data_IF_630530431379
#
_entry.id   IF_630530431379
#
_cell.length_a   1.000
_cell.length_b   1.000
_cell.length_c   1.000
_cell.angle_alpha   90.00
_cell.angle_beta   90.00
_cell.angle_gamma   90.00
#
_symmetry.space_group_name_H-M   'P 1'
#
loop_
_entity.id
_entity.type
_entity.pdbx_description
1 polymer ?
#
# COMPACT_ATOMS: atom_id res chain seq x y z
N UNK A 1 -9.43 40.66 37.26
CA UNK A 1 -10.13 40.53 35.81
C UNK A 1 -9.20 39.65 34.56
N UNK A 2 -7.64 40.34 34.71
CA UNK A 2 -6.61 40.09 33.66
C UNK A 2 -6.33 38.56 34.37
N UNK A 3 -5.52 38.45 35.41
CA UNK A 3 -5.27 36.68 35.92
C UNK A 3 -6.25 35.60 35.21
N UNK A 4 -7.51 36.03 35.06
CA UNK A 4 -8.69 35.16 34.73
C UNK A 4 -8.79 35.03 33.32
N UNK A 5 -8.32 36.07 32.19
CA UNK A 5 -8.52 36.39 31.19
C UNK A 5 -7.38 35.23 30.56
N UNK A 6 -6.36 35.86 31.37
CA UNK A 6 -4.62 35.18 30.41
C UNK A 6 -5.09 33.66 31.27
N UNK A 7 -5.41 33.12 32.25
CA UNK A 7 -5.35 31.61 32.27
C UNK A 7 -6.65 30.80 31.37
N UNK A 8 -7.90 31.71 30.92
CA UNK A 8 -8.34 31.02 29.59
C UNK A 8 -7.47 31.08 28.34
N UNK A 9 -6.97 32.02 27.80
CA UNK A 9 -5.77 32.13 26.73
C UNK A 9 -5.26 31.31 26.64
N UNK A 10 -4.26 30.84 27.83
CA UNK A 10 -3.35 29.60 27.89
C UNK A 10 -3.86 28.65 27.91
N UNK A 11 -5.04 28.15 28.85
CA UNK A 11 -5.74 26.84 28.29
C UNK A 11 -6.26 26.67 26.58
N UNK A 12 -6.62 27.55 26.37
CA UNK A 12 -7.41 27.71 24.67
C UNK A 12 -5.87 27.06 24.29
N UNK A 13 -4.41 27.44 24.42
CA UNK A 13 -3.73 27.60 23.36
C UNK A 13 -2.56 26.14 23.68
N UNK A 14 -2.81 25.45 24.89
CA UNK A 14 -2.70 24.36 25.17
C UNK A 14 -3.65 23.33 24.31
N UNK A 15 -4.94 23.71 24.57
CA UNK A 15 -5.64 22.93 24.12
C UNK A 15 -5.86 22.57 22.41
N UNK A 16 -5.37 23.65 21.50
CA UNK A 16 -5.14 23.81 20.49
C UNK A 16 -3.58 23.34 20.22
N UNK A 17 -2.67 23.47 20.41
CA UNK A 17 -1.50 22.33 20.42
C UNK A 17 -1.82 21.11 21.15
N UNK A 18 -2.81 20.49 21.49
CA UNK A 18 -3.13 19.12 21.57
C UNK A 18 -3.81 18.72 20.28
N UNK A 19 -4.07 19.63 20.27
CA UNK A 19 -5.25 18.96 18.73
C UNK A 19 -4.58 18.89 17.71
N UNK A 20 -3.28 19.74 17.33
CA UNK A 20 -2.75 19.31 16.36
C UNK A 20 -1.77 18.67 16.37
N UNK A 21 -1.19 18.41 17.76
CA UNK A 21 -0.69 16.77 17.54
C UNK A 21 -1.27 16.06 17.62
N UNK A 22 -2.34 15.96 17.92
CA UNK A 22 -3.18 14.80 17.78
C UNK A 22 -3.78 14.64 15.98
N UNK A 23 -3.80 15.20 15.33
CA UNK A 23 -4.20 15.35 13.87
C UNK A 23 -2.58 15.33 13.16
N UNK A 24 -1.61 15.28 13.65
CA UNK A 24 -0.17 15.13 13.20
C UNK A 24 0.26 13.39 13.06
N UNK A 25 -0.52 12.86 14.26
CA UNK A 25 -0.21 11.29 14.39
C UNK A 25 -1.27 10.69 13.95
N UNK A 26 -2.21 11.37 13.71
CA UNK A 26 -3.49 10.64 13.03
C UNK A 26 -3.17 10.67 11.44
N UNK A 27 -2.42 11.76 10.64
CA UNK A 27 -1.62 11.80 9.13
C UNK A 27 -0.48 10.95 9.27
N UNK A 28 0.23 10.61 10.27
CA UNK A 28 1.53 9.93 9.69
C UNK A 28 1.05 8.30 9.86
N UNK A 29 -0.05 7.97 10.77
CA UNK A 29 -0.63 6.39 11.30
C UNK A 29 -0.79 6.13 9.70
N UNK A 30 -1.91 6.88 9.34
CA UNK A 30 -2.52 6.82 8.27
C UNK A 30 -1.19 6.40 6.90
N UNK A 31 -0.54 7.25 6.59
CA UNK A 31 0.51 7.35 5.97
C UNK A 31 1.41 6.02 5.75
N UNK A 32 1.45 5.56 7.17
CA UNK A 32 2.16 4.41 7.88
C UNK A 32 1.44 3.48 6.98
N UNK A 33 -0.21 2.95 7.05
CA UNK A 33 -1.10 2.42 6.83
C UNK A 33 -0.90 1.74 5.05
N UNK A 34 -1.18 3.20 4.56
CA UNK A 34 -0.83 3.05 3.05
C UNK A 34 0.45 2.54 2.53
N UNK A 35 1.43 2.73 2.97
CA UNK A 35 3.07 2.38 3.12
C UNK A 35 2.99 0.88 3.10
N UNK A 36 2.43 0.04 4.11
CA UNK A 36 2.60 -0.72 4.19
C UNK A 36 1.73 -1.48 3.43
N UNK A 37 0.74 -1.48 2.95
CA UNK A 37 -0.26 -2.02 1.63
C UNK A 37 0.32 -1.64 1.14
N UNK A 38 1.38 -0.85 0.42
CA UNK A 38 1.60 -0.65 -0.82
C UNK A 38 3.41 -1.72 -0.67
N UNK A 39 4.06 -2.00 0.34
CA UNK A 39 4.76 -2.87 0.36
C UNK A 39 4.61 -4.08 0.23
N UNK A 40 3.59 -4.32 0.92
CA UNK A 40 2.71 -5.85 0.77
C UNK A 40 2.03 -6.36 -0.49
N UNK A 41 1.76 -5.03 -1.84
CA UNK A 41 1.59 -5.51 -2.74
C UNK A 41 3.12 -5.71 -3.87
N UNK A 42 4.19 -4.91 -3.00
CA UNK A 42 5.02 -5.07 -3.76
C UNK A 42 5.98 -6.46 -3.92
N UNK A 43 5.88 -6.57 -2.10
CA UNK A 43 6.70 -8.07 -1.73
C UNK A 43 5.59 -9.18 -2.71
N UNK A 44 4.50 -9.22 -2.81
CA UNK A 44 4.08 -10.04 -3.32
C UNK A 44 4.37 -10.35 -4.84
N UNK A 45 3.84 -9.35 -5.59
CA UNK A 45 4.72 -8.62 -6.79
C UNK A 45 5.81 -9.69 -7.37
N UNK A 46 6.86 -9.07 -6.64
CA UNK A 46 8.19 -9.65 -6.63
C UNK A 46 8.79 -11.16 -6.27
N UNK A 47 8.04 -11.71 -5.34
CA UNK A 47 7.49 -13.34 -4.98
C UNK A 47 7.22 -13.85 -6.51
N UNK A 48 5.91 -13.21 -7.14
CA UNK A 48 5.67 -13.98 -8.73
C UNK A 48 6.71 -13.91 -9.85
N UNK A 49 6.90 -12.55 -9.36
CA UNK A 49 8.47 -12.19 -10.48
C UNK A 49 9.18 -13.29 -10.39
N UNK A 50 9.88 -13.95 -9.07
CA UNK A 50 10.51 -14.37 -8.47
C UNK A 50 10.41 -16.33 -9.11
N UNK A 51 8.79 -16.18 -8.67
CA UNK A 51 8.83 -17.72 -9.63
C UNK A 51 8.48 -18.08 -10.88
N UNK A 52 8.11 -16.83 -11.54
CA UNK A 52 8.27 -16.52 -12.95
C UNK A 52 9.61 -16.99 -13.67
N UNK A 53 10.59 -15.85 -12.94
CA UNK A 53 12.04 -16.44 -13.31
C UNK A 53 12.78 -17.38 -13.26
N UNK A 54 12.45 -18.52 -12.48
CA UNK A 54 12.52 -19.88 -11.90
C UNK A 54 11.75 -20.75 -12.83
N UNK A 55 11.02 -20.25 -14.14
CA UNK A 55 10.24 -21.15 -14.89
C UNK A 55 9.29 -21.64 -14.02
N UNK A 56 8.86 -21.14 -12.88
CA UNK A 56 7.30 -21.69 -12.37
C UNK A 56 6.46 -21.34 -12.83
N UNK A 57 5.35 -22.33 -12.46
CA UNK A 57 4.29 -22.05 -13.49
C UNK A 57 3.14 -21.09 -12.08
N UNK A 58 2.55 -19.66 -12.31
CA UNK A 58 2.29 -19.29 -11.66
C UNK A 58 0.43 -19.55 -11.50
N UNK A 59 -0.56 -19.61 -10.66
CA UNK A 59 -1.82 -19.69 -11.38
C UNK A 59 -2.24 -18.35 -11.76
N UNK A 60 -3.42 -18.40 -12.48
CA UNK A 60 -4.09 -17.12 -13.41
C UNK A 60 -4.62 -16.27 -12.64
N UNK A 61 -5.09 -16.81 -11.18
CA UNK A 61 -5.78 -16.04 -10.90
C UNK A 61 -5.99 -16.32 -8.52
N UNK A 62 -5.00 -16.04 -7.90
CA UNK A 62 -5.29 -16.45 -6.65
C UNK A 62 -5.68 -15.15 -5.72
N UNK A 63 -6.14 -15.18 -4.53
CA UNK A 63 -6.17 -14.67 -3.39
C UNK A 63 -5.57 -15.17 -1.84
N UNK A 64 -5.06 -14.40 -1.54
CA UNK A 64 -4.45 -14.00 0.06
C UNK A 64 -4.69 -13.17 1.19
N UNK A 65 -6.11 -13.94 2.01
CA UNK A 65 -6.54 -13.13 3.27
C UNK A 65 -5.90 -13.34 4.12
N UNK A 66 -5.67 -12.16 4.98
CA UNK A 66 -4.82 -12.21 6.32
C UNK A 66 -5.69 -11.37 7.00
N UNK A 67 -5.02 -11.30 8.67
CA UNK A 67 -5.53 -10.37 9.10
C UNK A 67 -5.76 -9.00 9.35
N UNK A 68 -4.36 -8.35 8.00
CA UNK A 68 -4.18 -7.49 8.25
C UNK A 68 -4.18 -6.69 6.31
N UNK A 69 -5.19 -7.71 5.77
CA UNK A 69 -5.98 -7.39 4.29
C UNK A 69 -5.76 -8.13 3.47
N UNK A 70 -5.99 -8.08 2.08
CA UNK A 70 -6.61 -9.19 1.52
C UNK A 70 -5.37 -8.65 0.14
N UNK A 71 -4.32 -9.80 -0.13
CA UNK A 71 -4.12 -9.75 -1.68
C UNK A 71 -4.68 -10.48 -2.75
N UNK A 72 -4.47 -9.82 -4.00
CA UNK A 72 -5.27 -10.60 -5.14
C UNK A 72 -4.03 -10.76 -6.52
N UNK A 73 -3.84 -11.82 -6.77
CA UNK A 73 -3.04 -11.17 -8.27
C UNK A 73 -3.89 -12.36 -9.22
N UNK A 74 -3.91 -11.56 -10.23
CA UNK A 74 -4.03 -11.73 -12.00
C UNK A 74 -2.80 -11.73 -12.41
N UNK A 75 -3.04 -13.42 -13.22
CA UNK A 75 -1.64 -13.27 -14.05
C UNK A 75 -2.57 -13.80 -15.14
N UNK A 76 -2.22 -13.13 -16.53
CA UNK A 76 -2.27 -13.60 -18.01
C UNK A 76 -1.25 -14.13 -18.77
N UNK A 77 -1.97 -15.12 -19.00
CA UNK A 77 -0.62 -16.33 -19.18
C UNK A 77 -1.25 -16.08 -20.90
N UNK A 78 0.19 -15.81 -21.67
CA UNK A 78 0.64 -15.54 -22.44
C UNK A 78 2.20 -15.58 -22.96
N UNK A 79 3.02 -15.25 -23.88
CA UNK A 79 4.32 -14.98 -24.16
C UNK A 79 4.78 -13.87 -23.10
N UNK A 80 3.91 -13.12 -23.58
CA UNK A 80 4.39 -11.81 -22.71
C UNK A 80 3.45 -12.07 -21.38
N UNK A 81 3.79 -12.19 -20.01
CA UNK A 81 2.65 -12.71 -18.96
C UNK A 81 2.12 -11.39 -18.30
N UNK A 82 1.32 -10.74 -17.94
CA UNK A 82 0.66 -9.69 -17.70
C UNK A 82 0.38 -10.03 -15.85
N UNK A 83 1.13 -9.76 -15.26
CA UNK A 83 1.32 -9.73 -13.45
C UNK A 83 0.31 -8.33 -13.09
N UNK A 84 -0.67 -8.28 -12.31
CA UNK A 84 -1.26 -7.28 -11.54
C UNK A 84 -2.06 -8.06 -10.29
N UNK A 85 -1.10 -7.08 -9.14
CA UNK A 85 -0.96 -7.66 -7.76
C UNK A 85 -1.84 -6.63 -6.99
N UNK A 86 -2.94 -6.48 -6.37
CA UNK A 86 -3.91 -6.01 -5.54
C UNK A 86 -3.74 -5.99 -4.46
N UNK A 87 -3.61 -4.75 -3.42
CA UNK A 87 -3.38 -5.34 -1.89
C UNK A 87 -4.58 -4.23 -1.18
N UNK A 88 -5.10 -4.98 -0.74
CA UNK A 88 -6.20 -4.32 -0.12
C UNK A 88 -6.29 -4.25 1.46
N UNK A 89 -6.17 -3.31 2.30
CA UNK A 89 -6.29 -3.24 3.84
C UNK A 89 -7.64 -2.36 4.21
N UNK A 90 -7.68 -2.04 5.14
CA UNK A 90 -9.17 -1.28 5.56
C UNK A 90 -8.51 0.25 5.95
N UNK A 91 -7.75 0.42 5.01
CA UNK A 91 -7.35 1.72 5.43
C UNK A 91 -6.59 2.26 4.05
N UNK A 92 -6.42 1.73 2.86
CA UNK A 92 -6.08 1.74 1.42
C UNK A 92 -5.84 0.70 0.64
N UNK A 93 -5.80 0.98 -0.70
CA UNK A 93 -5.67 0.02 -2.03
C UNK A 93 -4.10 0.22 -2.91
N UNK A 94 -3.43 -0.23 -2.93
CA UNK A 94 -2.14 -0.29 -3.94
C UNK A 94 -2.06 -1.52 -4.73
N UNK A 95 -1.71 -1.01 -6.15
CA UNK A 95 -1.86 -2.31 -7.03
C UNK A 95 -0.08 -1.83 -7.76
N UNK A 96 0.15 -3.21 -8.08
CA UNK A 96 1.18 -3.58 -8.72
C UNK A 96 1.02 -4.00 -9.99
N UNK A 97 1.50 -3.84 -10.88
CA UNK A 97 1.31 -4.62 -12.42
C UNK A 97 2.87 -3.95 -13.06
N UNK A 98 2.89 -5.22 -13.55
CA UNK A 98 4.59 -5.71 -14.51
C UNK A 98 4.26 -6.67 -16.00
N UNK A 99 4.86 -6.74 -16.90
CA UNK A 99 4.96 -7.57 -17.95
C UNK A 99 6.58 -8.18 -17.74
N UNK A 100 6.22 -9.58 -17.61
CA UNK A 100 6.95 -10.54 -17.67
C UNK A 100 7.32 -11.48 -19.20
N UNK A 101 8.13 -11.14 -19.76
CA UNK A 101 8.54 -12.06 -21.17
C UNK A 101 9.35 -13.43 -21.12
N UNK A 102 7.94 -14.34 -20.78
CA UNK A 102 8.98 -15.75 -20.79
C UNK A 102 9.98 -16.02 -21.75
N UNK A 103 9.64 -15.88 -23.12
CA UNK A 103 10.75 -15.72 -23.80
C UNK A 103 12.27 -15.48 -23.65
N UNK A 104 12.69 -13.91 -23.23
CA UNK A 104 14.04 -13.63 -22.68
C UNK A 104 14.03 -13.49 -21.09
N UNK A 105 13.36 -13.95 -20.40
CA UNK A 105 13.28 -14.04 -18.79
C UNK A 105 13.16 -12.23 -18.43
N UNK A 106 12.68 -11.35 -18.94
CA UNK A 106 12.63 -9.93 -18.34
C UNK A 106 11.83 -9.57 -18.22
N UNK A 107 11.79 -8.37 -16.98
CA UNK A 107 10.45 -7.52 -17.01
C UNK A 107 10.56 -6.42 -17.72
N UNK A 108 9.38 -6.29 -18.83
CA UNK A 108 9.24 -5.34 -20.10
C UNK A 108 8.59 -3.80 -19.52
N UNK A 109 7.92 -4.18 -18.44
CA UNK A 109 7.34 -2.96 -17.94
C UNK A 109 6.75 -3.20 -16.47
N UNK A 110 7.02 -1.97 -15.35
CA UNK A 110 6.75 -2.31 -14.03
C UNK A 110 6.10 -0.89 -14.00
N UNK A 111 5.12 -0.71 -13.37
CA UNK A 111 4.31 0.10 -12.58
C UNK A 111 3.62 -0.19 -11.19
N UNK A 112 4.00 1.14 -10.22
CA UNK A 112 3.38 1.08 -9.06
C UNK A 112 2.26 2.43 -9.13
N UNK A 113 1.37 1.59 -8.45
CA UNK A 113 0.15 2.45 -8.31
C UNK A 113 -0.31 2.45 -7.16
N UNK A 114 0.41 3.32 -6.21
CA UNK A 114 0.19 3.26 -4.83
C UNK A 114 -1.54 3.94 -4.65
N UNK A 115 -2.45 3.59 -4.27
CA UNK A 115 -3.56 3.79 -4.68
C UNK A 115 -4.06 4.85 -3.17
N UNK A 116 -4.19 6.01 -3.25
CA UNK A 116 -4.82 7.14 -2.24
C UNK A 116 -5.92 6.34 -2.32
N UNK A 117 -6.84 5.84 -1.02
CA UNK A 117 -8.32 5.31 -1.33
C UNK A 117 -9.28 6.45 -1.50
N UNK A 118 -10.23 6.05 -2.22
CA UNK A 118 -11.08 6.64 -2.44
C UNK A 118 -12.55 6.71 -2.04
#
# INVERSE_FOLDING_TARGET
>A
MQVIVLTVVFNLIAFTMVSLSLRSVQIENLHHKERQTYWRARSTALSVLKTLESGGNVATTFMTTSKTGTTSVTVTSDNVVLVKVDAKTAAAEARIQFQFNKATQEVMSWMDNAGTGS
#
